data_IF_043414709737
#
_entry.id   IF_043414709737
#
_cell.length_a   1.000
_cell.length_b   1.000
_cell.length_c   1.000
_cell.angle_alpha   90.00
_cell.angle_beta   90.00
_cell.angle_gamma   90.00
#
_symmetry.space_group_name_H-M   'P 1'
#
loop_
_entity.id
_entity.type
_entity.pdbx_description
1 polymer ?
#
# COMPACT_ATOMS: atom_id res chain seq x y z
N UNK A 1 4.68 5.59 -1.08
CA UNK A 1 3.46 6.61 -0.71
C UNK A 1 3.13 5.61 0.42
N UNK A 2 2.22 7.06 1.26
CA UNK A 2 1.56 6.85 2.29
C UNK A 2 0.26 7.23 2.62
N UNK A 3 -0.91 6.67 2.43
CA UNK A 3 -1.90 7.42 2.97
C UNK A 3 -2.34 7.04 4.47
N UNK A 4 -3.24 8.35 4.79
CA UNK A 4 -3.54 7.82 6.45
C UNK A 4 -4.94 8.61 6.61
N UNK A 5 -5.65 7.77 7.36
CA UNK A 5 -7.24 8.40 7.74
C UNK A 5 -7.37 9.77 8.17
N UNK A 6 -8.48 10.32 8.35
CA UNK A 6 -8.65 11.83 9.03
C UNK A 6 -7.78 11.44 10.63
N UNK A 7 -7.68 10.40 11.55
CA UNK A 7 -7.64 10.50 12.33
C UNK A 7 -6.01 10.43 12.83
N UNK A 8 -5.40 10.02 11.26
CA UNK A 8 -3.69 10.14 11.41
C UNK A 8 -3.10 8.67 11.38
N UNK A 9 -4.27 7.76 11.28
CA UNK A 9 -4.04 6.29 11.69
C UNK A 9 -3.53 5.92 9.94
N UNK A 10 -2.15 5.15 9.82
CA UNK A 10 -2.08 4.44 8.41
C UNK A 10 -3.14 4.21 7.55
N UNK A 11 -3.50 4.39 6.48
CA UNK A 11 -4.78 3.31 5.47
C UNK A 11 -3.96 2.83 4.83
N UNK A 12 -3.08 3.18 4.42
CA UNK A 12 -2.07 2.35 3.01
C UNK A 12 -0.95 2.64 2.71
N UNK A 13 -0.09 2.27 2.11
CA UNK A 13 0.93 1.91 2.00
C UNK A 13 1.29 1.35 0.64
N UNK A 14 2.07 2.00 -0.77
CA UNK A 14 2.71 1.27 -1.34
C UNK A 14 4.35 1.59 -1.48
N UNK A 15 4.83 0.65 -2.17
CA UNK A 15 6.60 0.94 -2.83
C UNK A 15 6.59 1.23 -4.26
N UNK A 16 7.44 2.58 -4.49
CA UNK A 16 7.32 2.86 -5.75
C UNK A 16 9.05 3.20 -6.01
N UNK A 17 9.21 2.47 -7.38
CA UNK A 17 10.72 2.16 -7.71
C UNK A 17 10.61 2.79 -9.57
N UNK A 18 11.14 3.93 -9.69
CA UNK A 18 11.64 5.03 -10.94
C UNK A 18 10.18 5.16 -10.90
N UNK A 19 9.12 5.78 -10.43
CA UNK A 19 7.64 6.14 -10.65
C UNK A 19 6.52 5.04 -11.07
N UNK A 20 7.05 3.84 -10.80
CA UNK A 20 6.37 2.73 -11.19
C UNK A 20 6.40 2.11 -9.81
N UNK A 21 4.56 1.44 -9.53
CA UNK A 21 4.67 0.54 -8.37
C UNK A 21 5.60 -0.59 -8.60
N UNK A 22 6.52 -0.40 -7.41
CA UNK A 22 7.67 -1.87 -7.66
C UNK A 22 7.44 -2.23 -6.03
N UNK A 23 7.10 -3.31 -5.62
CA UNK A 23 6.90 -3.18 -3.97
C UNK A 23 5.30 -3.81 -3.77
N UNK A 24 5.72 -3.90 -2.16
CA UNK A 24 4.27 -4.08 -1.75
C UNK A 24 3.56 -3.36 -1.70
N UNK A 25 2.27 -3.43 -1.82
CA UNK A 25 1.02 -2.16 -1.20
C UNK A 25 0.28 -3.20 -0.35
N UNK A 26 0.24 -2.50 0.97
CA UNK A 26 -0.89 -2.42 1.94
C UNK A 26 -1.66 -1.57 2.30
N UNK A 27 -3.46 -2.80 1.97
CA UNK A 27 -4.50 -1.36 2.39
C UNK A 27 -4.70 -2.32 3.91
N UNK A 28 -5.04 -0.97 4.83
CA UNK A 28 -5.52 -1.15 6.48
C UNK A 28 -6.77 -0.66 6.94
N UNK A 29 -7.18 -1.19 7.92
CA UNK A 29 -8.68 -0.58 8.40
C UNK A 29 -8.10 0.68 9.68
N UNK A 30 -9.33 1.06 9.78
CA UNK A 30 -9.14 2.46 11.14
C UNK A 30 -8.31 1.68 12.51
N UNK A 31 -8.37 0.13 12.46
CA UNK A 31 -7.64 -0.56 13.78
C UNK A 31 -6.61 -0.87 13.31
N UNK A 32 -6.39 -0.30 12.14
CA UNK A 32 -4.33 -0.45 11.75
C UNK A 32 -4.58 -2.18 11.07
N UNK A 33 -5.18 -2.91 10.99
CA UNK A 33 -5.56 -4.13 10.73
C UNK A 33 -4.96 -4.45 9.22
N UNK A 34 -4.03 -5.02 8.52
CA UNK A 34 -4.13 -5.24 6.83
C UNK A 34 -5.60 -5.63 6.63
N UNK A 35 -6.24 -5.30 5.72
CA UNK A 35 -7.66 -5.73 5.35
C UNK A 35 -6.87 -6.17 3.75
N UNK A 36 -5.78 -5.33 3.02
CA UNK A 36 -5.69 -5.53 2.02
C UNK A 36 -4.23 -6.36 1.64
N UNK A 37 -3.44 -6.84 0.69
CA UNK A 37 -2.30 -6.96 0.63
C UNK A 37 -1.89 -7.45 -0.93
N UNK A 38 -1.04 -6.58 -1.88
CA UNK A 38 -1.05 -7.14 -2.89
C UNK A 38 0.39 -6.76 -3.13
N UNK A 39 1.13 -7.39 -4.16
CA UNK A 39 2.66 -7.21 -4.66
C UNK A 39 2.46 -6.39 -6.18
N UNK A 40 3.64 -6.04 -6.11
CA UNK A 40 3.55 -5.28 -7.62
C UNK A 40 5.33 -5.22 -8.14
N UNK A 41 5.35 -5.77 -9.30
CA UNK A 41 6.40 -5.30 -9.77
C UNK A 41 6.14 -4.77 -11.30
N UNK A 42 7.54 -3.38 -11.63
CA UNK A 42 7.12 -2.73 -12.91
C UNK A 42 5.72 -2.16 -12.95
N UNK A 43 4.73 -1.70 -11.93
CA UNK A 43 3.67 -1.66 -12.51
C UNK A 43 2.42 -2.55 -12.41
N UNK A 44 2.82 -3.72 -12.44
CA UNK A 44 1.56 -5.01 -12.49
C UNK A 44 2.10 -5.89 -10.94
N UNK A 45 0.59 -6.00 -10.52
CA UNK A 45 0.17 -6.94 -9.51
C UNK A 45 1.01 -8.01 -10.11
N UNK A 46 1.72 -8.91 -9.11
CA UNK A 46 2.37 -10.24 -8.89
C UNK A 46 1.67 -11.30 -8.26
N UNK A 47 0.86 -12.48 -8.29
CA UNK A 47 0.41 -13.01 -7.67
C UNK A 47 1.31 -14.10 -6.56
#
# INVERSE_FOLDING_TARGET
MKAYYENGKLQGEATYKNGQLDGVAKLYDENGKIIEQATFKNGKEVK
#
